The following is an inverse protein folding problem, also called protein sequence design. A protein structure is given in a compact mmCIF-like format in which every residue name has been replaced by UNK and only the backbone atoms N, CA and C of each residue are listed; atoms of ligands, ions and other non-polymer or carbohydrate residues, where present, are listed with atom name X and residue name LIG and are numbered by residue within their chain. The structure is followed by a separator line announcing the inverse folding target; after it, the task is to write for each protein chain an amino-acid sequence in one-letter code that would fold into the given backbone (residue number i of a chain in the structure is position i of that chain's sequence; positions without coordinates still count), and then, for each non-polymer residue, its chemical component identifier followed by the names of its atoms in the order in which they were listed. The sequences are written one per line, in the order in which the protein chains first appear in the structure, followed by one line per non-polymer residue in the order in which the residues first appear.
data_IF_380344886669
#
_entry.id   IF_380344886669
#
_cell.length_a   1.000
_cell.length_b   1.000
_cell.length_c   1.000
_cell.angle_alpha   90.00
_cell.angle_beta   90.00
_cell.angle_gamma   90.00
#
_symmetry.space_group_name_H-M   'P 1'
#
loop_
_entity.id
_entity.type
_entity.pdbx_description
1 polymer ?
#
# COMPACT_ATOMS: atom_id res chain seq x y z
N UNK A 1 6.80 17.15 -9.62
CA UNK A 1 7.53 17.10 -9.86
C UNK A 1 8.81 16.35 -8.53
N UNK A 2 8.86 15.07 -8.59
CA UNK A 2 9.44 14.38 -7.11
C UNK A 2 10.69 15.60 -6.58
N UNK A 3 10.52 16.25 -5.91
CA UNK A 3 11.34 16.87 -5.12
C UNK A 3 12.31 15.97 -4.08
N UNK A 4 13.29 16.12 -4.49
CA UNK A 4 14.25 15.67 -3.68
C UNK A 4 14.34 16.07 -2.13
N UNK A 5 13.87 14.84 -1.00
CA UNK A 5 13.88 15.49 0.38
C UNK A 5 15.13 15.37 0.83
N UNK A 6 15.38 16.08 1.35
CA UNK A 6 17.02 16.31 1.90
C UNK A 6 17.07 15.76 3.18
N UNK A 7 18.38 14.86 3.22
CA UNK A 7 18.29 14.20 4.83
C UNK A 7 18.33 15.23 6.31
N UNK A 8 17.51 14.54 6.73
CA UNK A 8 16.99 14.95 8.08
C UNK A 8 18.73 14.67 9.00
N UNK A 9 18.63 15.90 9.72
CA UNK A 9 19.92 15.25 10.75
C UNK A 9 19.89 14.22 11.63
N UNK A 10 21.04 13.72 11.84
CA UNK A 10 21.11 12.77 13.06
C UNK A 10 21.09 13.11 14.97
N UNK A 11 21.65 14.32 14.74
CA UNK A 11 21.94 15.04 16.22
C UNK A 11 20.65 16.00 16.43
N UNK A 12 20.45 16.27 16.82
CA UNK A 12 19.09 16.92 17.66
C UNK A 12 19.41 18.22 17.79
N UNK A 13 20.68 18.61 17.72
CA UNK A 13 21.43 20.43 17.96
C UNK A 13 21.42 20.77 16.33
N UNK A 14 21.49 19.82 15.17
CA UNK A 14 21.26 20.62 13.74
C UNK A 14 20.16 20.26 13.41
N UNK A 15 19.13 19.81 13.93
CA UNK A 15 17.43 19.80 13.43
C UNK A 15 16.88 20.88 13.42
N UNK A 16 16.73 21.29 12.92
CA UNK A 16 15.53 23.05 13.04
C UNK A 16 14.01 22.58 12.07
N UNK A 17 13.14 22.88 12.74
CA UNK A 17 11.37 23.00 12.17
C UNK A 17 11.42 23.65 11.01
N UNK A 18 11.15 23.23 9.76
CA UNK A 18 11.05 24.22 8.45
C UNK A 18 10.16 24.12 8.26
N UNK A 19 8.76 24.84 8.59
CA UNK A 19 7.61 24.77 8.08
C UNK A 19 7.63 25.37 6.23
N UNK A 20 8.77 25.99 5.98
CA UNK A 20 8.57 26.63 4.26
C UNK A 20 9.39 25.57 4.04
N UNK A 21 10.00 24.29 4.22
CA UNK A 21 10.46 23.35 3.23
C UNK A 21 11.95 23.61 2.28
N UNK A 22 12.24 24.91 2.46
CA UNK A 22 13.63 25.67 2.45
C UNK A 22 14.88 24.46 2.34
N UNK A 23 14.88 23.86 3.51
CA UNK A 23 16.32 22.99 4.06
C UNK A 23 16.15 21.69 3.80
N UNK A 24 15.18 21.01 3.90
CA UNK A 24 14.54 19.24 3.53
C UNK A 24 13.77 19.31 2.48
N UNK A 25 13.50 20.34 1.38
CA UNK A 25 13.04 20.22 0.36
C UNK A 25 11.14 20.17 0.63
N UNK A 26 10.49 19.64 1.40
CA UNK A 26 9.67 19.75 2.20
C UNK A 26 9.33 20.56 3.85
N UNK A 27 7.81 20.68 3.64
CA UNK A 27 7.68 21.31 5.14
C UNK A 27 8.10 20.53 6.16
N UNK A 28 8.91 20.84 7.34
CA UNK A 28 9.51 19.95 7.83
C UNK A 28 8.32 19.79 9.30
N UNK A 29 8.10 19.31 9.86
CA UNK A 29 7.45 19.95 11.32
C UNK A 29 8.30 19.02 12.60
N UNK A 30 8.14 19.22 13.68
CA UNK A 30 8.38 18.89 15.46
C UNK A 30 6.84 17.39 15.07
N UNK A 31 6.98 16.14 15.43
CA UNK A 31 6.01 15.84 16.67
C UNK A 31 5.08 16.05 17.07
N UNK A 32 3.62 16.31 16.83
CA UNK A 32 2.76 16.79 17.19
C UNK A 32 2.21 18.60 16.98
N UNK A 33 3.18 18.86 16.22
CA UNK A 33 3.17 20.63 15.43
C UNK A 33 2.85 21.02 14.37
N UNK A 34 2.71 19.65 13.11
CA UNK A 34 2.02 19.75 11.65
C UNK A 34 0.83 20.11 11.65
N UNK A 35 0.29 21.08 11.04
CA UNK A 35 -1.32 21.78 10.85
C UNK A 35 -2.18 20.71 10.95
N UNK A 36 -3.78 20.71 11.08
CA UNK A 36 -4.70 19.91 11.18
C UNK A 36 -5.14 18.99 10.07
N UNK A 37 -4.92 19.74 8.75
CA UNK A 37 -5.29 19.03 7.62
C UNK A 37 -4.22 18.01 6.60
N UNK A 38 -2.66 18.40 7.44
CA UNK A 38 -1.62 17.16 7.14
C UNK A 38 -1.86 16.49 8.27
N UNK A 39 -2.13 14.77 7.62
CA UNK A 39 -2.33 13.82 8.34
C UNK A 39 -1.57 12.54 7.45
N UNK A 40 -1.08 11.73 8.80
CA UNK A 40 0.01 10.48 8.39
C UNK A 40 -0.66 9.68 7.58
N UNK A 41 -0.46 8.69 6.45
CA UNK A 41 -1.22 7.60 5.46
C UNK A 41 -1.69 6.85 6.90
N UNK A 42 -1.09 6.43 7.99
CA UNK A 42 -2.28 5.24 8.60
C UNK A 42 -2.91 6.19 9.04
N UNK A 43 -3.49 7.48 9.51
CA UNK A 43 -4.54 8.20 9.50
C UNK A 43 -5.50 8.28 8.59
N UNK A 44 -5.02 8.36 6.91
CA UNK A 44 -6.22 7.93 6.07
C UNK A 44 -6.52 6.79 6.02
N UNK A 45 -5.83 5.69 5.90
CA UNK A 45 -6.42 4.36 6.12
C UNK A 45 -7.31 4.19 7.25
N UNK A 46 -7.24 4.76 8.38
CA UNK A 46 -8.37 4.75 9.57
C UNK A 46 -9.55 4.95 9.23
N UNK A 47 -9.61 6.32 8.62
CA UNK A 47 -10.84 6.71 7.52
C UNK A 47 -11.12 6.22 6.71
N UNK A 48 -10.76 5.21 6.00
CA UNK A 48 -10.91 4.42 4.78
C UNK A 48 -10.35 5.29 3.89
N UNK A 49 -9.86 6.08 3.70
CA UNK A 49 -8.73 7.06 2.63
C UNK A 49 -7.98 6.92 2.17
N UNK A 50 -7.39 7.10 1.41
CA UNK A 50 -5.91 7.17 0.62
C UNK A 50 -5.66 8.12 0.23
N UNK A 51 -3.89 8.84 0.18
CA UNK A 51 -3.75 9.83 -0.25
C UNK A 51 -4.26 10.26 -1.80
N UNK A 52 -4.42 9.57 -2.33
CA UNK A 52 -5.07 9.94 -4.13
C UNK A 52 -3.85 10.16 -5.10
N UNK A 53 -2.85 9.62 -4.80
CA UNK A 53 -1.84 9.99 -5.62
C UNK A 53 -1.01 11.57 -5.52
N UNK A 54 -1.41 12.00 -4.57
CA UNK A 54 -0.41 12.85 -3.58
C UNK A 54 0.92 12.89 -3.88
N UNK A 55 1.90 13.82 -4.65
CA UNK A 55 3.56 13.45 -3.65
C UNK A 55 2.79 13.81 -2.06
N UNK A 56 4.39 13.89 -0.79
CA UNK A 56 4.46 14.34 0.06
C UNK A 56 3.98 15.33 0.43
N UNK A 57 3.59 15.62 1.10
CA UNK A 57 2.93 17.19 1.51
C UNK A 57 4.12 18.16 2.28
N UNK A 58 4.45 17.25 3.18
CA UNK A 58 4.73 17.47 4.54
C UNK A 58 5.75 16.14 5.00
N UNK A 59 6.46 16.45 6.18
CA UNK A 59 7.27 15.19 6.73
C UNK A 59 7.15 16.15 8.14
N UNK A 60 7.29 14.93 9.37
CA UNK A 60 6.89 15.12 10.97
C UNK A 60 8.42 14.26 11.18
N UNK A 61 9.19 15.08 12.08
CA UNK A 61 10.14 14.31 12.54
C UNK A 61 10.31 13.88 14.37
N UNK A 62 10.63 12.77 14.67
CA UNK A 62 10.98 13.01 16.20
C UNK A 62 12.45 12.26 16.41
N UNK A 63 12.86 13.59 16.70
CA UNK A 63 14.24 12.59 17.14
C UNK A 63 14.55 12.00 18.41
N UNK A 64 15.72 10.87 18.26
CA UNK A 64 15.91 9.90 18.98
C UNK A 64 17.84 9.58 19.84
N UNK A 65 17.47 9.39 21.27
CA UNK A 65 18.67 9.67 21.25
C UNK A 65 19.78 8.17 20.94
N UNK A 66 20.49 8.76 20.25
CA UNK A 66 21.49 7.50 19.99
C UNK A 66 20.89 6.35 18.88
N UNK A 67 19.67 7.36 18.27
CA UNK A 67 19.12 6.27 16.93
C UNK A 67 18.70 7.21 15.70
N UNK A 68 18.39 6.64 14.75
CA UNK A 68 17.87 7.55 13.31
C UNK A 68 16.89 8.14 13.97
N UNK A 69 16.95 9.39 13.37
CA UNK A 69 15.49 10.53 13.47
C UNK A 69 14.24 9.20 12.85
N UNK A 70 13.01 9.47 13.49
CA UNK A 70 11.93 8.57 12.79
C UNK A 70 10.92 9.64 12.14
N UNK A 71 10.93 9.41 10.46
CA UNK A 71 10.04 10.72 9.94
C UNK A 71 8.76 9.89 9.67
N UNK A 72 8.33 10.92 9.91
CA UNK A 72 6.51 10.25 9.21
C UNK A 72 6.47 11.29 8.35
N UNK A 73 5.83 10.64 6.93
CA UNK A 73 5.39 11.70 5.97
C UNK A 73 3.79 11.80 5.88
N UNK A 74 3.07 13.03 5.96
CA UNK A 74 1.94 13.60 5.79
C UNK A 74 1.55 13.47 4.25
N UNK A 75 0.13 13.63 4.36
CA UNK A 75 -0.09 13.96 3.14
C UNK A 75 -1.74 15.20 3.18
N UNK A 76 -2.13 15.75 2.47
CA UNK A 76 -3.45 16.37 2.55
C UNK A 76 -4.39 16.14 2.58
N UNK A 77 -5.09 16.10 3.93
CA UNK A 77 -6.62 15.19 3.91
C UNK A 77 -7.27 15.87 2.99
N UNK A 78 -7.36 16.79 2.47
CA UNK A 78 -8.56 17.70 1.75
C UNK A 78 -8.33 17.35 0.11
N UNK A 79 -7.19 16.49 -0.33
CA UNK A 79 -7.15 15.58 -1.36
C UNK A 79 -7.06 14.09 -1.36
N UNK A 80 -7.34 13.75 -0.39
CA UNK A 80 -7.69 12.42 -0.14
C UNK A 80 -8.67 11.97 -1.09
N UNK A 81 -8.94 10.61 -1.31
CA UNK A 81 -9.81 10.13 -2.06
C UNK A 81 -10.20 8.73 -0.63
N UNK A 82 -11.31 8.28 -1.60
CA UNK A 82 -12.12 6.73 -0.45
C UNK A 82 -11.52 5.40 -1.21
N UNK A 83 -10.68 4.78 -0.36
CA UNK A 83 -10.21 3.45 -0.76
C UNK A 83 -11.21 3.03 -1.71
N UNK A 84 -10.60 2.25 -2.62
CA UNK A 84 -11.12 1.43 -3.84
C UNK A 84 -11.04 0.18 -2.88
N UNK A 85 -12.49 -0.71 -2.59
CA UNK A 85 -12.73 -2.08 -1.99
C UNK A 85 -12.20 -2.80 -3.78
N UNK A 86 -11.75 -4.03 -2.99
CA UNK A 86 -11.04 -4.99 -4.49
C UNK A 86 -12.69 -5.68 -4.68
N UNK A 87 -13.11 -6.43 -5.64
CA UNK A 87 -14.13 -7.41 -6.21
C UNK A 87 -13.24 -8.46 -5.65
N UNK A 88 -14.99 -9.07 -5.33
CA UNK A 88 -13.90 -10.61 -4.72
C UNK A 88 -13.18 -11.56 -5.95
N UNK A 89 -13.12 -11.41 -7.10
CA UNK A 89 -12.75 -11.74 -7.82
C UNK A 89 -11.00 -11.44 -7.43
N UNK A 90 -10.92 -10.05 -7.53
CA UNK A 90 -9.59 -9.69 -7.60
C UNK A 90 -8.98 -10.13 -5.61
N UNK A 91 -9.46 -10.16 -4.95
CA UNK A 91 -9.82 -10.51 -3.67
C UNK A 91 -9.46 -12.40 -3.55
N UNK A 92 -9.65 -13.31 -4.00
CA UNK A 92 -9.26 -14.39 -4.63
C UNK A 92 -8.03 -14.37 -5.33
N UNK A 93 -8.17 -13.57 -6.70
CA UNK A 93 -6.69 -13.76 -6.71
C UNK A 93 -5.29 -13.17 -6.09
N UNK A 94 -5.54 -12.51 -5.39
CA UNK A 94 -4.47 -11.71 -4.15
C UNK A 94 -4.22 -13.03 -3.37
N UNK A 95 -5.35 -13.60 -2.94
CA UNK A 95 -5.09 -14.57 -1.81
C UNK A 95 -3.73 -15.95 -2.60
N UNK A 96 -4.28 -16.45 -3.71
CA UNK A 96 -4.00 -17.31 -4.64
C UNK A 96 -2.07 -16.64 -4.61
N UNK A 97 -2.18 -15.53 -5.04
CA UNK A 97 -0.93 -15.18 -5.01
C UNK A 97 0.08 -15.13 -4.06
N UNK A 98 -0.34 -14.95 -2.45
CA UNK A 98 -0.11 -14.70 -1.20
C UNK A 98 0.27 -16.31 -0.81
N UNK A 99 -0.42 -17.27 -1.12
CA UNK A 99 -0.23 -18.79 -1.32
C UNK A 99 1.28 -18.87 -2.09
N UNK A 100 1.09 -18.78 -3.20
CA UNK A 100 2.65 -19.17 -4.22
C UNK A 100 3.56 -18.20 -3.58
N UNK A 101 3.54 -17.35 -3.10
CA UNK A 101 4.74 -16.68 -2.59
C UNK A 101 5.15 -17.23 -1.59
N UNK A 102 4.53 -17.95 -0.73
CA UNK A 102 4.76 -18.36 0.62
C UNK A 102 5.04 -19.85 0.29
N UNK A 103 4.49 -20.85 -0.20
CA UNK A 103 4.96 -21.78 -1.50
C UNK A 103 6.48 -21.70 -1.73
N UNK A 104 6.58 -20.69 -2.66
CA UNK A 104 8.34 -20.51 -2.85
C UNK A 104 9.31 -20.22 -1.53
N UNK A 105 8.79 -19.45 -0.23
CA UNK A 105 9.69 -19.40 0.59
C UNK A 105 9.66 -20.52 1.54
N UNK A 106 9.32 -21.43 0.98
CA UNK A 106 9.18 -22.40 1.86
C UNK A 106 10.26 -23.36 1.33
N UNK A 107 10.15 -23.55 -0.26
CA UNK A 107 10.99 -24.27 -1.13
C UNK A 107 12.82 -23.52 -1.14
N UNK A 108 13.06 -22.22 -0.79
CA UNK A 108 13.54 -21.60 -0.64
C UNK A 108 14.54 -21.79 1.29
N UNK A 109 14.03 -22.35 1.77
CA UNK A 109 14.01 -22.73 3.14
C UNK A 109 14.18 -24.31 3.24
N UNK A 110 13.93 -24.87 2.71
CA UNK A 110 13.67 -26.72 2.37
C UNK A 110 12.98 -26.83 3.11
N UNK A 111 12.13 -26.38 3.34
CA UNK A 111 10.25 -27.05 3.79
C UNK A 111 9.66 -27.10 2.41
N UNK A 112 8.71 -28.49 2.87
CA UNK A 112 8.07 -28.94 2.18
C UNK A 112 6.99 -28.19 1.46
N UNK A 113 6.74 -27.47 0.47
CA UNK A 113 5.70 -26.80 0.08
C UNK A 113 4.12 -27.61 -0.41
N UNK A 114 4.59 -29.30 -0.75
CA UNK A 114 3.18 -29.39 -1.19
C UNK A 114 1.91 -29.66 -0.84
N UNK A 115 1.12 -29.66 0.44
CA UNK A 115 0.07 -28.92 0.94
C UNK A 115 -0.21 -27.53 0.12
N UNK A 116 0.47 -26.33 0.52
CA UNK A 116 0.34 -24.99 -0.39
C UNK A 116 0.29 -25.38 -1.36
N UNK A 117 1.13 -26.31 -2.40
CA UNK A 117 1.26 -26.32 -4.19
C UNK A 117 -0.42 -26.77 -4.31
N UNK A 118 -0.63 -28.23 -3.86
CA UNK A 118 -2.10 -28.53 -3.75
C UNK A 118 -3.27 -27.96 -3.53
N UNK A 119 -3.35 -27.12 -2.53
CA UNK A 119 -4.31 -25.86 -2.32
C UNK A 119 -3.83 -24.82 -3.32
N UNK A 120 -3.48 -24.71 -3.46
CA UNK A 120 -3.27 -23.48 -4.48
C UNK A 120 -3.74 -23.92 -5.96
N UNK A 121 -3.76 -24.94 -6.31
CA UNK A 121 -4.00 -25.70 -7.41
C UNK A 121 -5.38 -25.97 -7.37
N UNK A 122 -5.77 -26.28 -6.10
CA UNK A 122 -7.44 -26.43 -5.84
C UNK A 122 -8.18 -25.15 -6.11
N UNK A 123 -7.68 -24.50 -5.58
CA UNK A 123 -8.25 -22.72 -5.46
C UNK A 123 -8.11 -22.65 -6.81
N UNK A 124 -7.74 -22.60 -7.93
CA UNK A 124 -7.45 -22.03 -8.93
C UNK A 124 -8.38 -22.96 -10.02
N UNK A 125 -8.55 -24.06 -9.58
CA UNK A 125 -9.67 -25.03 -10.48
C UNK A 125 -11.36 -24.34 -9.65
N UNK A 126 -11.35 -24.10 -8.84
CA UNK A 126 -12.58 -23.77 -8.39
C UNK A 126 -12.84 -21.97 -8.91
N UNK A 127 -12.08 -21.43 -8.60
CA UNK A 127 -11.70 -19.97 -9.64
C UNK A 127 -12.21 -20.11 -11.25
N UNK A 128 -11.87 -21.36 -11.70
CA UNK A 128 -12.13 -21.39 -13.07
C UNK A 128 -13.50 -22.27 -13.40
N UNK A 129 -13.68 -22.67 -12.83
CA UNK A 129 -15.26 -23.35 -12.42
C UNK A 129 -16.00 -22.32 -12.22
N UNK A 130 -16.21 -21.51 -11.15
CA UNK A 130 -17.18 -19.94 -11.26
C UNK A 130 -17.02 -19.46 -12.39
N UNK A 131 -15.43 -18.88 -12.88
CA UNK A 131 -16.19 -18.29 -14.31
C UNK A 131 -16.13 -18.89 -15.29
N UNK A 132 -16.57 -20.42 -15.23
CA UNK A 132 -17.36 -20.75 -16.67
C UNK A 132 -18.81 -20.68 -16.26
N UNK A 133 -19.11 -20.92 -14.94
CA UNK A 133 -20.66 -21.12 -14.59
C UNK A 133 -21.17 -19.44 -14.90
N UNK A 134 -20.37 -18.56 -15.00
CA UNK A 134 -20.49 -17.20 -14.62
C UNK A 134 -20.32 -16.63 -16.34
N UNK A 135 -20.23 -17.40 -16.93
CA UNK A 135 -20.10 -17.15 -18.59
C UNK A 135 -21.45 -16.51 -18.90
N UNK A 136 -22.15 -15.44 -19.60
CA UNK A 136 -23.24 -15.22 -20.13
C UNK A 136 -23.52 -16.00 -20.91
N UNK A 137 -24.61 -16.46 -20.93
CA UNK A 137 -25.61 -17.30 -22.85
C UNK A 137 -25.39 -16.70 -24.21
N UNK A 138 -24.51 -15.21 -24.00
CA UNK A 138 -24.39 -14.72 -25.31
C UNK A 138 -23.71 -15.28 -26.44
N UNK A 139 -22.93 -16.21 -25.78
CA UNK A 139 -21.93 -16.90 -27.16
C UNK A 139 -22.31 -18.21 -27.32
N UNK A 140 -23.20 -18.75 -26.27
CA UNK A 140 -24.62 -19.72 -27.16
C UNK A 140 -25.25 -19.50 -28.05
N UNK A 141 -25.86 -18.56 -28.18
CA UNK A 141 -26.91 -18.50 -29.32
C UNK A 141 -26.43 -18.27 -30.83
N UNK A 142 -25.12 -17.47 -30.56
CA UNK A 142 -24.73 -17.85 -32.09
C UNK A 142 -23.83 -19.01 -32.74
N UNK A 143 -24.26 -20.04 -31.46
CA UNK A 143 -23.69 -21.42 -32.27
C UNK A 143 -24.74 -22.39 -32.69
N UNK A 144 -26.46 -21.82 -32.59
CA UNK A 144 -27.61 -22.76 -32.75
C UNK A 144 -28.20 -21.63 -34.04
N UNK A 145 -27.71 -20.20 -34.18
CA UNK A 145 -28.54 -19.68 -35.64
C UNK A 145 -28.03 -20.24 -37.12
N UNK A 146 -26.80 -21.25 -37.05
CA UNK A 146 -26.35 -21.43 -38.12
C UNK A 146 -26.65 -22.76 -38.87
#
# INVERSE_FOLDING_TARGET
MSGFIGPVPRDYRDFHPDPTGQTYGIPTYFWKTAPDHLVTRRQLSAEGLNPGGQDIAAQVVILRRHRQPLVAHLFDINGAQLKREPTPAQLDSLRIARWVRSADACERHGVDPSDLREMIAKARADLAARRQAQRPAVERDRRRSR
#
